data_IF_868744810687
#
_entry.id   IF_868744810687
#
_cell.length_a   1.000
_cell.length_b   1.000
_cell.length_c   1.000
_cell.angle_alpha   90.00
_cell.angle_beta   90.00
_cell.angle_gamma   90.00
#
_symmetry.space_group_name_H-M   'P 1'
#
loop_
_entity.id
_entity.type
_entity.pdbx_description
1 polymer ?
#
# COMPACT_ATOMS: atom_id res chain seq x y z
N UNK A 1 -28.72 -19.43 3.12
CA UNK A 1 -28.66 -18.52 4.53
C UNK A 1 -29.34 -17.13 4.08
N UNK A 2 -29.90 -16.93 4.74
CA UNK A 2 -30.10 -15.21 4.62
C UNK A 2 -29.44 -14.78 5.41
N UNK A 3 -28.84 -13.51 5.15
CA UNK A 3 -28.13 -12.32 6.36
C UNK A 3 -29.19 -11.50 7.08
N UNK A 4 -29.47 -11.00 8.26
CA UNK A 4 -30.20 -10.60 8.32
C UNK A 4 -29.08 -8.90 8.16
N UNK A 5 -29.48 -7.63 8.31
CA UNK A 5 -29.32 -6.79 7.71
C UNK A 5 -28.39 -6.27 8.85
N UNK A 6 -28.45 -6.42 10.73
CA UNK A 6 -27.63 -6.13 11.24
C UNK A 6 -26.18 -6.76 11.15
N UNK A 7 -26.15 -8.07 10.75
CA UNK A 7 -25.17 -8.87 10.25
C UNK A 7 -24.32 -8.18 9.13
N UNK A 8 -24.84 -7.47 7.68
CA UNK A 8 -24.10 -6.96 6.89
C UNK A 8 -24.22 -5.52 7.39
N UNK A 9 -24.15 -4.77 8.42
CA UNK A 9 -24.13 -3.43 8.72
C UNK A 9 -22.75 -4.04 9.72
N UNK A 10 -22.84 -5.41 10.83
CA UNK A 10 -21.51 -5.54 10.97
C UNK A 10 -20.51 -5.14 10.08
N UNK A 11 -20.57 -6.52 9.74
CA UNK A 11 -19.36 -6.35 8.44
C UNK A 11 -18.94 -5.65 7.66
N UNK A 12 -19.89 -4.54 7.04
CA UNK A 12 -19.29 -3.19 6.10
C UNK A 12 -18.58 -2.55 7.50
N UNK A 13 -19.46 -2.48 8.71
CA UNK A 13 -18.30 -1.92 9.77
C UNK A 13 -16.68 -2.52 9.91
N UNK A 14 -16.61 -3.54 10.36
CA UNK A 14 -15.35 -4.53 10.14
C UNK A 14 -14.77 -3.74 9.01
N UNK A 15 -15.56 -4.45 7.66
CA UNK A 15 -14.57 -4.07 6.45
C UNK A 15 -13.60 -2.26 6.76
N UNK A 16 -14.35 -1.64 6.41
CA UNK A 16 -14.27 -0.62 6.73
C UNK A 16 -13.11 -0.03 7.68
N UNK A 17 -13.58 -0.28 9.10
CA UNK A 17 -12.71 0.17 10.01
C UNK A 17 -11.08 -0.04 9.99
N UNK A 18 -11.46 -2.04 10.27
CA UNK A 18 -10.30 -2.21 9.95
C UNK A 18 -9.12 -2.10 8.69
N UNK A 19 -9.61 -1.72 7.24
CA UNK A 19 -9.56 -1.36 6.47
C UNK A 19 -8.78 -0.20 6.31
N UNK A 20 -9.54 0.96 6.91
CA UNK A 20 -9.04 2.12 6.69
C UNK A 20 -7.85 2.55 7.63
N UNK A 21 -7.58 2.13 8.79
CA UNK A 21 -6.93 2.45 10.00
C UNK A 21 -5.71 1.83 9.56
N UNK A 22 -5.78 0.43 9.35
CA UNK A 22 -4.08 -0.30 8.98
C UNK A 22 -3.72 0.37 7.28
N UNK A 23 -4.57 0.50 6.47
CA UNK A 23 -4.03 1.04 4.84
C UNK A 23 -3.22 2.71 5.22
N UNK A 24 -4.22 3.57 6.04
CA UNK A 24 -3.72 5.08 6.16
C UNK A 24 -2.31 4.98 6.79
N UNK A 25 -2.19 4.02 8.15
CA UNK A 25 -1.14 3.67 8.89
C UNK A 25 0.02 3.66 7.90
N UNK A 26 0.20 2.64 6.98
CA UNK A 26 0.92 2.35 5.87
C UNK A 26 1.38 3.14 5.30
N UNK A 27 0.67 3.89 4.51
CA UNK A 27 1.10 5.29 3.80
C UNK A 27 1.26 6.39 4.75
N UNK A 28 1.00 6.60 5.66
CA UNK A 28 1.80 7.18 6.44
C UNK A 28 3.99 7.15 6.83
N UNK A 29 3.67 5.78 7.20
CA UNK A 29 5.26 4.98 7.04
C UNK A 29 5.64 5.00 5.80
N UNK A 30 4.93 4.78 4.78
CA UNK A 30 5.66 4.76 3.44
C UNK A 30 6.11 6.19 2.89
N UNK A 31 5.43 7.52 3.41
CA UNK A 31 5.64 8.70 3.07
C UNK A 31 6.76 9.20 3.94
N UNK A 32 6.33 8.78 4.93
CA UNK A 32 8.36 8.90 6.25
C UNK A 32 9.50 8.68 5.81
N UNK A 33 9.18 7.22 5.24
CA UNK A 33 10.55 6.50 4.46
C UNK A 33 10.71 7.01 3.22
N UNK A 34 9.87 7.88 2.62
CA UNK A 34 10.55 8.32 1.15
C UNK A 34 11.08 9.41 1.47
N UNK A 35 10.41 10.13 2.35
CA UNK A 35 11.44 11.40 2.79
C UNK A 35 12.71 11.19 3.81
N UNK A 36 13.21 10.33 3.77
CA UNK A 36 13.91 9.96 4.75
C UNK A 36 15.05 9.48 4.32
N UNK A 37 14.84 8.66 3.27
CA UNK A 37 15.28 7.81 2.31
C UNK A 37 15.52 8.33 0.82
N UNK A 38 15.98 9.48 0.83
CA UNK A 38 15.95 9.84 -0.51
C UNK A 38 16.34 8.53 -2.08
N UNK A 39 16.89 8.28 -1.76
CA UNK A 39 18.02 7.08 -2.53
C UNK A 39 17.37 6.39 -2.75
N UNK A 40 16.03 5.85 -1.76
CA UNK A 40 15.10 4.58 -2.03
C UNK A 40 14.19 5.35 -3.04
N UNK A 41 13.74 6.80 -2.77
CA UNK A 41 12.54 7.33 -3.36
C UNK A 41 13.38 7.58 -4.67
N UNK A 42 13.73 7.92 -5.22
CA UNK A 42 14.74 7.88 -6.49
C UNK A 42 14.94 6.74 -7.28
N UNK A 43 15.17 5.65 -6.69
CA UNK A 43 15.66 4.10 -7.41
C UNK A 43 13.41 3.93 -7.31
N UNK A 44 12.97 4.19 -6.51
CA UNK A 44 11.61 3.55 -6.72
C UNK A 44 11.26 4.18 -8.36
N UNK A 45 11.15 5.97 -8.21
CA UNK A 45 11.16 6.36 -9.54
C UNK A 45 11.44 6.16 -10.38
N UNK A 46 12.95 5.68 -10.80
CA UNK A 46 13.40 5.01 -11.93
C UNK A 46 12.63 4.03 -12.36
N UNK A 47 12.68 2.99 -11.66
CA UNK A 47 11.79 1.44 -11.97
C UNK A 47 10.31 2.09 -12.25
N UNK A 48 9.95 2.51 -11.53
CA UNK A 48 8.25 3.03 -12.16
C UNK A 48 8.73 3.72 -13.47
N UNK A 49 9.33 4.81 -13.83
CA UNK A 49 9.59 5.04 -15.25
C UNK A 49 10.31 4.44 -16.43
N UNK A 50 10.48 3.41 -16.33
CA UNK A 50 11.73 2.25 -17.30
C UNK A 50 10.29 1.29 -17.11
N UNK A 51 9.39 1.06 -16.27
CA UNK A 51 8.43 -0.37 -16.41
C UNK A 51 7.61 0.59 -17.01
N UNK A 52 7.03 1.70 -16.83
CA UNK A 52 5.77 1.70 -16.57
C UNK A 52 5.80 3.20 -17.58
N UNK A 53 6.41 3.52 -17.70
CA UNK A 53 6.52 4.98 -18.37
C UNK A 53 5.59 6.16 -17.69
N UNK A 54 6.07 7.32 -18.16
CA UNK A 54 5.37 8.71 -17.50
C UNK A 54 3.91 9.22 -18.30
N UNK A 55 3.73 8.27 -19.61
CA UNK A 55 2.43 8.52 -20.00
C UNK A 55 0.94 8.05 -19.18
N UNK A 56 1.05 7.39 -18.56
CA UNK A 56 0.04 7.06 -17.77
C UNK A 56 0.09 6.27 -16.35
N UNK A 57 -0.64 6.27 -15.44
CA UNK A 57 -0.74 5.93 -14.32
C UNK A 57 -0.58 3.93 -14.11
N UNK A 58 0.30 3.79 -13.20
CA UNK A 58 0.68 2.13 -12.77
C UNK A 58 -0.87 1.84 -12.78
N UNK A 59 -0.71 0.24 -13.54
CA UNK A 59 -1.92 -0.89 -13.00
C UNK A 59 -1.26 -2.12 -12.21
N UNK A 60 -2.22 -2.58 -11.56
CA UNK A 60 -1.77 -3.62 -11.66
C UNK A 60 -1.50 -5.06 -12.20
N UNK A 61 -1.40 -5.11 -13.45
CA UNK A 61 -0.77 -5.75 -14.22
C UNK A 61 0.83 -5.36 -14.15
N UNK A 62 1.07 -3.96 -13.70
CA UNK A 62 2.63 -3.66 -13.82
C UNK A 62 3.48 -4.84 -12.77
N UNK A 63 2.91 -4.88 -11.82
CA UNK A 63 3.04 -5.20 -10.39
C UNK A 63 4.45 -6.31 -10.69
N UNK A 64 4.46 -7.50 -11.38
CA UNK A 64 5.71 -8.14 -12.26
C UNK A 64 6.87 -7.97 -12.42
N UNK A 65 6.99 -6.41 -13.02
CA UNK A 65 7.61 -5.90 -13.34
C UNK A 65 8.19 -4.43 -12.43
N UNK A 66 7.58 -4.76 -11.08
CA UNK A 66 7.98 -3.64 -10.00
C UNK A 66 8.66 -4.51 -8.67
N UNK A 67 9.70 -5.04 -8.80
CA UNK A 67 10.43 -6.05 -7.66
C UNK A 67 10.73 -5.14 -6.82
N UNK A 68 11.38 -3.94 -6.91
CA UNK A 68 12.18 -2.92 -5.87
C UNK A 68 10.74 -2.51 -5.38
N UNK A 69 9.50 -1.80 -5.62
CA UNK A 69 8.40 -1.60 -5.14
C UNK A 69 7.97 -2.57 -4.00
N UNK A 70 7.46 -3.76 -4.46
CA UNK A 70 6.78 -4.43 -4.08
C UNK A 70 7.92 -5.47 -2.77
N UNK A 71 9.54 -5.17 -2.84
CA UNK A 71 10.07 -5.24 -1.71
C UNK A 71 10.16 -3.89 -0.68
N UNK A 72 9.88 -2.53 -1.18
CA UNK A 72 9.71 -1.81 -0.19
C UNK A 72 8.32 -1.62 0.34
N UNK A 73 7.18 -1.96 -0.05
CA UNK A 73 5.94 -2.58 0.39
C UNK A 73 6.39 -3.50 1.66
N UNK A 74 6.98 -4.45 1.53
CA UNK A 74 7.17 -5.85 1.99
C UNK A 74 8.05 -5.42 3.37
N UNK A 75 8.70 -4.24 3.40
CA UNK A 75 9.67 -3.82 4.54
C UNK A 75 9.22 -2.81 5.26
N UNK A 76 8.43 -1.86 4.19
CA UNK A 76 7.46 -0.91 5.17
C UNK A 76 6.49 -1.71 6.05
N UNK A 77 5.68 -3.38 5.58
CA UNK A 77 5.17 -3.75 6.50
C UNK A 77 5.49 -5.05 7.60
N UNK A 78 7.01 -4.92 7.43
CA UNK A 78 7.63 -5.96 8.11
C UNK A 78 7.93 -4.84 9.29
N UNK A 79 8.29 -3.55 9.42
CA UNK A 79 9.43 -2.57 9.76
C UNK A 79 7.77 -1.41 10.84
N UNK A 80 7.05 -1.35 10.06
CA UNK A 80 5.85 -0.14 10.93
C UNK A 80 5.65 -0.97 12.25
N UNK A 81 5.24 -0.59 13.02
CA UNK A 81 3.76 -1.40 13.87
C UNK A 81 2.76 -0.34 13.45
N UNK A 82 1.83 -1.48 12.80
CA UNK A 82 0.27 -1.17 12.84
C UNK A 82 -0.63 -1.45 13.95
N UNK A 83 -0.24 -2.71 14.80
CA UNK A 83 -0.94 -2.42 15.74
C UNK A 83 0.45 -2.39 17.20
N UNK A 84 -0.39 -2.38 18.42
CA UNK A 84 1.02 -2.27 19.19
C UNK A 84 1.14 -3.69 19.75
#
# INVERSE_FOLDING_TARGET
VQMSDEKIVGIVNDLFGAGFDTISTALSWSVMYLVVYPDIEERLYQELKDQVGMDRTPLLSDRPKLPFLEAFILEILRHSSFLP
#
